data_IF_800601032746
#
_entry.id   IF_800601032746
#
_cell.length_a   1.000
_cell.length_b   1.000
_cell.length_c   1.000
_cell.angle_alpha   90.00
_cell.angle_beta   90.00
_cell.angle_gamma   90.00
#
_symmetry.space_group_name_H-M   'P 1'
#
loop_
_entity.id
_entity.type
_entity.pdbx_description
1 polymer ?
#
# COMPACT_ATOMS: atom_id res chain seq x y z
N UNK A 1 8.54 6.16 7.51
CA UNK A 1 6.74 6.06 7.34
C UNK A 1 6.58 4.87 7.57
N UNK A 2 5.57 4.57 8.17
CA UNK A 2 4.35 3.33 8.98
C UNK A 2 3.64 3.03 7.82
N UNK A 3 4.07 1.66 7.98
CA UNK A 3 3.58 0.75 6.82
C UNK A 3 1.90 -0.41 7.50
N UNK A 4 1.02 -0.15 6.68
CA UNK A 4 0.08 -0.33 6.91
C UNK A 4 0.23 -2.09 6.35
N UNK A 5 -0.67 -2.90 6.86
CA UNK A 5 -1.22 -4.16 5.80
C UNK A 5 -2.61 -4.39 5.92
N UNK A 6 -2.94 -4.71 4.64
CA UNK A 6 -4.29 -5.67 5.05
C UNK A 6 -4.70 -6.27 3.88
N UNK A 7 -5.11 -7.52 3.86
CA UNK A 7 -5.68 -8.60 3.18
C UNK A 7 -6.99 -8.23 2.65
N UNK A 8 -7.27 -7.98 0.99
CA UNK A 8 -8.63 -7.61 0.59
C UNK A 8 -8.91 -8.98 -0.60
N UNK A 9 -10.36 -9.16 -0.26
CA UNK A 9 -10.89 -9.83 -1.20
C UNK A 9 -11.85 -8.92 -1.73
N UNK A 10 -11.54 -9.09 -3.85
CA UNK A 10 -12.23 -8.11 -4.53
C UNK A 10 -13.41 -7.04 -4.24
N UNK A 11 -14.15 -7.61 -3.60
CA UNK A 11 -15.43 -6.88 -3.10
C UNK A 11 -15.14 -6.05 -2.12
N UNK A 12 -14.45 -6.26 -1.46
CA UNK A 12 -13.77 -5.49 -0.31
C UNK A 12 -12.35 -3.81 -0.15
N UNK A 13 -12.06 -3.98 -1.38
CA UNK A 13 -11.29 -3.02 -1.83
C UNK A 13 -11.88 -1.61 -2.03
N UNK A 14 -13.02 -1.51 -2.86
CA UNK A 14 -13.15 -0.66 -3.48
C UNK A 14 -13.64 0.67 -2.00
N UNK A 15 -14.51 0.30 -1.10
CA UNK A 15 -14.92 0.93 -0.23
C UNK A 15 -13.27 1.50 0.78
N UNK A 16 -12.23 1.02 0.80
CA UNK A 16 -11.00 0.81 1.60
C UNK A 16 -10.18 2.02 0.51
N UNK A 17 -10.06 1.59 -0.66
CA UNK A 17 -9.51 2.54 -1.61
C UNK A 17 -10.60 3.95 -1.52
N UNK A 18 -11.57 3.85 -1.75
CA UNK A 18 -12.39 5.52 -1.77
C UNK A 18 -12.18 6.22 -0.62
N UNK A 19 -12.13 5.78 0.48
CA UNK A 19 -11.49 6.36 2.03
C UNK A 19 -9.93 6.92 1.34
N UNK A 20 -9.18 5.89 0.82
CA UNK A 20 -7.70 6.12 0.39
C UNK A 20 -7.66 7.40 0.00
N UNK A 21 -7.95 7.55 -1.56
CA UNK A 21 -8.29 8.47 -2.58
C UNK A 21 -8.72 9.90 -1.83
N UNK A 22 -10.07 9.74 -1.09
CA UNK A 22 -10.85 10.93 -0.58
C UNK A 22 -9.38 11.73 0.76
N UNK A 23 -8.99 10.96 1.24
CA UNK A 23 -7.75 11.48 2.11
C UNK A 23 -6.76 11.76 1.50
N UNK A 24 -6.19 10.89 0.29
CA UNK A 24 -4.91 12.02 -0.22
C UNK A 24 -5.34 13.17 -1.22
N UNK A 25 -6.82 13.08 -1.56
CA UNK A 25 -7.31 14.28 -1.98
C UNK A 25 -7.22 15.47 -1.39
N UNK A 26 -7.01 15.94 0.46
CA UNK A 26 -7.17 16.14 1.19
C UNK A 26 -5.90 16.39 1.64
N UNK A 27 -4.90 15.93 1.01
CA UNK A 27 -3.70 16.14 1.73
C UNK A 27 -2.41 16.25 0.17
N UNK A 28 -2.89 16.65 -1.07
CA UNK A 28 -2.40 17.00 -2.66
C UNK A 28 -0.65 17.01 -2.50
N UNK A 29 -0.18 17.75 -1.39
CA UNK A 29 1.29 18.15 -1.23
C UNK A 29 1.82 17.41 -0.81
N UNK A 30 1.18 15.58 -0.09
CA UNK A 30 2.07 15.07 0.34
C UNK A 30 2.35 13.87 0.14
N UNK A 31 1.12 13.66 -1.18
CA UNK A 31 0.93 12.58 -2.22
C UNK A 31 2.28 11.70 -2.70
N UNK A 32 3.54 12.15 -2.67
CA UNK A 32 4.47 11.52 -2.75
C UNK A 32 5.43 11.06 -2.03
N UNK A 33 4.67 11.13 -0.20
CA UNK A 33 5.22 10.59 0.88
C UNK A 33 4.32 8.98 0.94
N UNK A 34 3.42 8.98 0.54
CA UNK A 34 2.64 7.83 0.51
C UNK A 34 2.76 6.51 -0.99
N UNK A 35 2.65 5.55 -0.58
CA UNK A 35 3.22 4.45 -1.13
C UNK A 35 2.27 3.45 -1.21
N UNK A 36 1.77 2.75 -2.06
CA UNK A 36 0.36 1.12 -2.08
C UNK A 36 1.10 0.29 -3.09
N UNK A 37 1.33 -0.50 -2.73
CA UNK A 37 1.52 -1.90 -3.31
C UNK A 37 0.55 -3.02 -3.24
N UNK A 38 0.62 -3.98 -3.64
CA UNK A 38 0.19 -5.31 -3.51
C UNK A 38 0.41 -6.66 -4.16
N UNK A 39 0.75 -7.28 -3.28
CA UNK A 39 0.75 -8.76 -3.77
C UNK A 39 -0.27 -9.92 -3.92
N UNK A 40 -0.19 -10.27 -5.02
CA UNK A 40 -1.43 -11.86 -5.32
C UNK A 40 -0.85 -12.72 -4.66
N UNK A 41 -2.20 -13.44 -3.62
CA UNK A 41 -1.95 -14.98 -2.88
C UNK A 41 -1.97 -15.70 -4.12
N UNK A 42 -2.13 -17.40 -3.42
CA UNK A 42 -2.63 -18.14 -4.37
C UNK A 42 -3.61 -18.07 -4.21
N UNK A 43 -4.60 -17.94 -3.80
CA UNK A 43 -6.24 -17.82 -4.06
C UNK A 43 -6.60 -16.64 -5.27
N UNK A 44 -7.48 -16.52 -6.02
CA UNK A 44 -7.63 -15.73 -7.22
C UNK A 44 -8.57 -14.80 -6.34
N UNK A 45 -8.63 -13.81 -6.75
CA UNK A 45 -9.68 -12.52 -6.20
C UNK A 45 -8.92 -11.96 -5.04
N UNK A 46 -7.64 -12.50 -4.36
CA UNK A 46 -7.16 -12.22 -3.03
C UNK A 46 -5.88 -11.38 -2.82
N UNK A 47 -5.50 -10.50 -2.42
CA UNK A 47 -4.25 -10.26 -2.31
C UNK A 47 -4.16 -9.25 -1.12
N UNK A 48 -3.02 -9.28 -0.75
CA UNK A 48 -2.31 -8.69 0.11
C UNK A 48 -1.62 -7.17 -0.30
N UNK A 49 -2.35 -6.17 0.56
CA UNK A 49 -1.71 -4.78 0.39
C UNK A 49 -0.90 -3.87 0.87
N UNK A 50 -0.31 -3.18 0.62
CA UNK A 50 0.54 -2.82 1.60
C UNK A 50 0.97 -1.06 1.45
N UNK A 51 0.78 -0.36 2.65
CA UNK A 51 0.83 0.88 2.56
C UNK A 51 1.28 1.58 3.12
N UNK A 52 2.25 2.26 2.40
CA UNK A 52 2.95 3.27 3.45
C UNK A 52 2.44 4.51 3.35
N UNK A 53 2.49 4.92 4.96
CA UNK A 53 2.09 6.12 4.92
C UNK A 53 2.72 7.21 5.96
N UNK A 54 2.74 8.74 5.61
CA UNK A 54 3.99 9.56 6.53
C UNK A 54 3.65 9.60 7.67
N UNK A 55 2.76 9.92 8.56
CA UNK A 55 2.49 9.88 9.81
C UNK A 55 1.71 8.94 10.68
N UNK A 56 1.43 9.02 12.12
CA UNK A 56 0.74 8.30 12.87
C UNK A 56 -0.90 8.24 12.65
N UNK A 57 -1.10 9.51 12.71
CA UNK A 57 -2.38 10.17 12.47
C UNK A 57 -3.44 9.56 11.17
N UNK A 58 -2.58 9.86 10.06
CA UNK A 58 -3.26 8.37 8.85
C UNK A 58 -2.93 7.67 8.92
N UNK A 59 -2.27 6.51 9.80
CA UNK A 59 -2.38 4.91 9.93
C UNK A 59 -3.67 5.19 10.73
N UNK A 60 -3.68 5.92 11.73
CA UNK A 60 -4.92 5.91 12.73
C UNK A 60 -6.17 5.83 11.72
N UNK A 61 -6.19 6.42 10.92
CA UNK A 61 -7.68 6.52 10.04
C UNK A 61 -7.87 5.32 9.20
N UNK A 62 -6.92 4.28 9.71
CA UNK A 62 -7.31 3.34 8.98
C UNK A 62 -7.32 2.29 9.71
N UNK A 63 -7.79 1.88 10.93
CA UNK A 63 -7.99 1.00 12.16
C UNK A 63 -8.09 -0.40 11.73
N UNK A 64 -8.53 -0.28 10.24
CA UNK A 64 -8.81 -2.09 9.81
C UNK A 64 -7.79 -2.26 9.23
N UNK A 65 -6.61 -1.71 9.11
CA UNK A 65 -5.26 -2.20 8.85
C UNK A 65 -4.28 -2.50 9.92
N UNK A 66 -3.57 -3.55 9.75
CA UNK A 66 -2.97 -4.24 9.97
C UNK A 66 -1.35 -2.97 10.28
N UNK A 67 -0.80 -2.96 11.65
CA UNK A 67 0.40 -2.40 11.72
C UNK A 67 1.68 -3.23 11.25
N UNK A 68 2.60 -2.53 10.30
CA UNK A 68 3.52 -4.18 10.09
C UNK A 68 5.02 -3.34 10.24
N UNK A 69 5.67 -3.98 10.32
CA UNK A 69 7.47 -3.52 10.52
C UNK A 69 7.92 -3.21 8.45
N UNK A 70 8.94 -2.98 8.54
CA UNK A 70 9.61 -2.71 7.29
C UNK A 70 10.25 -4.21 6.79
N UNK A 71 10.46 -5.43 7.93
CA UNK A 71 10.71 -6.08 7.59
C UNK A 71 10.05 -7.10 7.27
N UNK A 72 8.37 -6.56 7.29
CA UNK A 72 7.63 -7.67 6.62
C UNK A 72 6.87 -7.72 5.71
N UNK A 73 7.87 -6.65 4.60
CA UNK A 73 7.38 -6.28 3.58
C UNK A 73 7.56 -7.12 2.40
N UNK A 74 6.86 -7.13 1.24
CA UNK A 74 7.00 -8.27 0.56
C UNK A 74 8.43 -7.54 -0.08
N UNK A 75 9.90 -8.34 -0.94
CA UNK A 75 10.34 -7.85 -1.83
C UNK A 75 10.14 -7.84 -3.30
N UNK A 76 9.51 -8.51 -3.66
CA UNK A 76 8.53 -8.74 -3.99
C UNK A 76 7.05 -8.19 -4.87
N UNK A 77 6.67 -7.56 -6.05
CA UNK A 77 5.49 -6.85 -5.46
C UNK A 77 4.62 -7.59 -6.78
N UNK A 78 3.07 -7.43 -7.23
CA UNK A 78 2.79 -7.84 -8.23
C UNK A 78 2.13 -6.51 -9.15
N UNK A 79 1.54 -5.49 -8.25
CA UNK A 79 1.23 -4.57 -8.80
C UNK A 79 1.49 -3.17 -7.76
N UNK A 80 1.25 -1.94 -8.43
CA UNK A 80 1.76 -0.86 -7.64
C UNK A 80 0.94 -0.19 -8.14
N UNK A 81 -0.30 0.61 -6.91
CA UNK A 81 -0.94 1.27 -6.73
C UNK A 81 -1.10 2.82 -7.18
N UNK A 82 0.21 3.70 -6.04
CA UNK A 82 -0.15 4.83 -5.64
C UNK A 82 1.85 4.91 -5.32
N UNK A 83 2.01 6.25 -5.23
CA UNK A 83 3.54 6.84 -4.75
C UNK A 83 4.21 7.10 -6.05
N UNK A 84 5.15 7.96 -5.48
CA UNK A 84 6.67 8.25 -6.37
C UNK A 84 7.26 7.06 -6.43
N UNK A 85 7.30 6.08 -7.71
CA UNK A 85 7.98 5.38 -7.89
C UNK A 85 9.87 5.61 -8.30
N UNK A 86 9.94 7.00 -9.08
CA UNK A 86 11.22 7.34 -9.01
C UNK A 86 11.89 7.77 -7.71
N UNK A 87 11.44 7.70 -6.26
CA UNK A 87 12.33 8.30 -4.99
C UNK A 87 12.74 6.84 -4.98
N UNK A 88 13.86 7.25 -3.95
CA UNK A 88 14.54 5.96 -2.96
C UNK A 88 13.60 5.10 -2.26
N UNK A 89 12.28 5.90 -1.60
CA UNK A 89 11.54 4.96 -0.51
C UNK A 89 11.49 3.45 -1.46
N UNK A 90 11.06 3.79 -2.97
CA UNK A 90 10.26 2.88 -3.75
C UNK A 90 11.40 1.67 -4.59
N UNK A 91 12.27 2.32 -5.04
CA UNK A 91 13.18 1.60 -5.84
C UNK A 91 14.03 1.08 -4.63
N UNK A 92 14.42 1.18 -3.85
CA UNK A 92 14.93 0.62 -2.83
C UNK A 92 14.73 -0.39 -1.88
N UNK A 93 13.18 -0.58 -2.03
CA UNK A 93 12.21 -2.10 -1.34
C UNK A 93 11.71 -2.71 -2.21
N UNK A 94 10.94 -2.54 -3.47
CA UNK A 94 10.42 -3.75 -4.15
C UNK A 94 10.77 -3.51 -5.48
N UNK A 95 10.57 -5.17 -6.26
CA UNK A 95 11.17 -4.91 -7.56
C UNK A 95 9.73 -5.75 -7.66
N UNK A 96 9.22 -5.28 -8.93
CA UNK A 96 8.27 -5.88 -9.92
C UNK A 96 8.58 -7.61 -9.69
N UNK A 97 7.46 -8.62 -9.70
CA UNK A 97 7.62 -9.90 -9.88
C UNK A 97 7.62 -10.25 -11.59
N UNK A 98 8.31 -10.76 -11.76
CA UNK A 98 9.15 -11.04 -13.88
C UNK A 98 7.83 -11.99 -14.00
N UNK A 99 7.01 -11.64 -14.36
CA UNK A 99 5.91 -12.80 -15.06
C UNK A 99 6.64 -13.14 -16.24
N UNK A 100 6.89 -14.55 -16.60
CA UNK A 100 7.18 -15.58 -17.31
C UNK A 100 6.08 -15.85 -18.40
#
# INVERSE_FOLDING_TARGET
>A
MIWLKKRFEFAEYAPAMDRLENLLMSMPARYAEFLMVSVKTEKPLISDYYIGVPTAEVADAFPEFERISEGDLPKEIDTFHLGDQTKQPFTSRFKFRERW
#
